data_IF_455432614234
#
_entry.id   IF_455432614234
#
_cell.length_a   1.000
_cell.length_b   1.000
_cell.length_c   1.000
_cell.angle_alpha   90.00
_cell.angle_beta   90.00
_cell.angle_gamma   90.00
#
_symmetry.space_group_name_H-M   'P 1'
#
loop_
_entity.id
_entity.type
_entity.pdbx_description
1 polymer ?
#
# COMPACT_ATOMS: atom_id res chain seq x y z
N UNK A 1 -31.11 11.92 31.20
CA UNK A 1 -30.83 12.13 29.97
C UNK A 1 -29.90 12.17 29.39
N UNK A 2 -29.05 10.87 28.95
CA UNK A 2 -27.54 11.56 28.45
C UNK A 2 -28.02 11.52 26.99
N UNK A 3 -27.65 12.82 26.45
CA UNK A 3 -27.68 13.21 24.89
C UNK A 3 -27.47 11.86 24.18
N UNK A 4 -27.77 11.73 22.74
CA UNK A 4 -27.59 10.97 21.95
C UNK A 4 -26.24 11.67 21.20
N UNK A 5 -24.79 10.81 20.86
CA UNK A 5 -23.64 11.32 20.72
C UNK A 5 -23.60 11.95 18.72
N UNK A 6 -23.08 13.02 18.54
CA UNK A 6 -23.64 13.88 17.26
C UNK A 6 -23.45 13.29 16.06
N UNK A 7 -24.37 13.24 15.17
CA UNK A 7 -24.24 12.29 14.12
C UNK A 7 -22.86 12.55 13.85
N UNK A 8 -21.86 11.78 13.52
CA UNK A 8 -20.96 10.89 12.44
C UNK A 8 -20.30 12.46 12.21
N UNK A 9 -19.43 12.88 12.90
CA UNK A 9 -18.14 13.48 12.24
C UNK A 9 -17.68 12.76 11.15
N UNK A 10 -18.35 12.56 9.98
CA UNK A 10 -18.02 12.13 8.55
C UNK A 10 -16.50 11.19 8.30
N UNK A 11 -16.98 9.87 8.63
CA UNK A 11 -16.00 8.83 8.79
C UNK A 11 -14.62 9.67 8.18
N UNK A 12 -13.60 10.05 8.63
CA UNK A 12 -12.22 10.35 8.11
C UNK A 12 -11.18 9.19 7.91
N UNK A 13 -11.19 8.02 6.94
CA UNK A 13 -10.35 7.46 6.69
C UNK A 13 -8.49 7.80 6.26
N UNK A 14 -7.78 6.80 6.60
CA UNK A 14 -6.75 7.16 5.82
C UNK A 14 -5.82 6.11 5.18
N UNK A 15 -5.51 6.07 3.75
CA UNK A 15 -4.93 4.83 3.13
C UNK A 15 -3.47 5.13 2.97
N UNK A 16 -3.20 4.14 3.00
CA UNK A 16 -1.19 3.66 2.89
C UNK A 16 -1.25 2.02 1.71
N UNK A 17 -0.08 2.86 0.94
CA UNK A 17 0.50 0.87 0.61
C UNK A 17 1.45 0.47 1.60
N UNK A 18 1.39 -0.71 1.49
CA UNK A 18 1.57 -1.47 1.68
C UNK A 18 2.64 -2.44 0.89
N UNK A 19 3.75 -2.87 0.79
CA UNK A 19 4.88 -3.90 -0.45
C UNK A 19 5.35 -4.74 0.13
N UNK A 20 5.44 -5.41 -0.11
CA UNK A 20 5.98 -6.60 -0.09
C UNK A 20 6.67 -7.34 -1.43
N UNK A 21 8.21 -7.82 -0.96
CA UNK A 21 8.99 -9.04 -2.05
C UNK A 21 8.65 -10.52 -1.92
N UNK A 22 8.04 -11.52 -2.86
CA UNK A 22 7.58 -12.52 -2.64
C UNK A 22 8.19 -13.51 -3.58
N UNK A 23 8.60 -14.50 -3.35
CA UNK A 23 9.08 -15.91 -4.39
C UNK A 23 8.83 -16.77 -3.90
N UNK A 24 8.29 -17.95 -5.21
CA UNK A 24 7.49 -19.20 -4.56
C UNK A 24 6.23 -19.10 -3.76
N UNK A 25 5.31 -17.91 -3.69
CA UNK A 25 4.53 -18.16 -2.78
C UNK A 25 5.00 -17.35 -1.61
N UNK A 26 6.05 -17.35 -0.69
CA UNK A 26 6.29 -16.88 0.59
C UNK A 26 6.84 -15.33 0.20
N UNK A 27 6.92 -14.47 1.75
CA UNK A 27 7.08 -13.22 1.67
C UNK A 27 8.85 -13.85 2.08
N UNK A 28 9.70 -12.52 1.20
CA UNK A 28 10.91 -12.66 1.04
C UNK A 28 11.62 -11.78 2.39
N UNK A 29 11.10 -10.99 2.66
CA UNK A 29 11.28 -9.64 3.22
C UNK A 29 9.88 -8.96 4.20
N UNK A 30 10.48 -8.12 5.33
CA UNK A 30 9.41 -7.04 6.06
C UNK A 30 8.77 -6.56 5.05
N UNK A 31 7.68 -6.50 5.29
CA UNK A 31 6.77 -4.84 4.57
C UNK A 31 7.33 -3.62 5.10
N UNK A 32 7.24 -2.97 3.71
CA UNK A 32 7.80 -1.71 3.33
C UNK A 32 6.33 -1.16 3.19
N UNK A 33 5.77 -0.16 4.21
CA UNK A 33 4.83 0.50 4.02
C UNK A 33 5.30 2.46 3.43
N UNK A 34 3.91 3.06 3.01
CA UNK A 34 4.17 4.17 2.85
C UNK A 34 3.27 5.09 4.24
N UNK A 35 3.73 6.48 3.93
CA UNK A 35 2.69 7.31 4.99
C UNK A 35 1.52 7.62 4.61
N UNK A 36 0.12 7.51 5.67
CA UNK A 36 -0.86 7.51 5.16
C UNK A 36 -1.43 9.62 4.62
N UNK A 37 -2.30 8.79 3.87
CA UNK A 37 -3.17 9.99 3.09
C UNK A 37 -4.87 9.96 3.70
N UNK A 38 -5.00 10.90 4.15
CA UNK A 38 -6.00 11.02 4.46
C UNK A 38 -6.92 11.13 3.69
N UNK A 39 -8.05 10.43 4.05
CA UNK A 39 -9.51 10.69 2.67
C UNK A 39 -10.81 10.80 3.80
N UNK A 40 -11.45 12.07 3.15
CA UNK A 40 -12.59 12.46 3.17
C UNK A 40 -13.72 11.42 3.02
N UNK A 41 -15.09 11.63 3.40
CA UNK A 41 -16.12 10.84 3.46
C UNK A 41 -16.56 10.56 1.87
N UNK A 42 -16.11 11.17 0.93
CA UNK A 42 -16.58 11.24 -0.31
C UNK A 42 -15.73 10.38 -1.18
N UNK A 43 -14.13 9.32 -0.12
CA UNK A 43 -13.43 9.02 -0.88
C UNK A 43 -12.14 9.78 -1.23
N UNK A 44 -12.07 11.13 -1.49
CA UNK A 44 -11.21 11.83 -1.89
C UNK A 44 -9.91 12.34 -1.21
N UNK A 45 -8.84 12.29 -1.74
CA UNK A 45 -7.80 12.64 -0.91
C UNK A 45 -7.21 14.17 -0.40
N UNK A 46 -6.31 14.21 0.55
CA UNK A 46 -5.90 15.38 0.72
C UNK A 46 -5.36 16.07 -0.51
N UNK A 47 -6.12 16.98 -1.09
CA UNK A 47 -5.58 17.41 -2.02
C UNK A 47 -6.13 17.35 -3.69
N UNK A 48 -7.23 16.74 -4.04
CA UNK A 48 -7.80 16.35 -5.14
C UNK A 48 -8.36 14.66 -5.35
N UNK A 49 -8.92 14.30 -6.15
CA UNK A 49 -9.71 13.62 -6.72
C UNK A 49 -8.39 11.78 -6.51
N UNK A 50 -7.12 12.13 -6.44
CA UNK A 50 -5.88 11.17 -6.54
C UNK A 50 -5.46 10.53 -5.23
N UNK A 51 -5.28 9.92 -4.40
CA UNK A 51 -4.00 9.63 -3.37
C UNK A 51 -2.57 9.72 -3.72
N UNK A 52 -1.89 10.46 -3.56
CA UNK A 52 -0.40 10.66 -4.36
C UNK A 52 0.79 10.34 -3.19
N UNK A 53 1.14 9.91 -2.98
CA UNK A 53 2.45 9.33 -2.12
C UNK A 53 4.04 10.04 -2.40
N UNK A 54 4.39 10.07 -3.55
CA UNK A 54 5.63 10.09 -3.80
C UNK A 54 6.77 9.90 -3.35
N UNK A 55 6.92 8.56 -2.31
CA UNK A 55 7.62 8.37 -1.72
C UNK A 55 8.32 6.93 -1.99
N UNK A 56 10.12 6.64 -1.98
CA UNK A 56 10.32 5.75 -2.15
C UNK A 56 10.41 4.58 -0.89
N UNK A 57 10.19 3.54 -1.45
CA UNK A 57 10.16 2.50 -0.51
C UNK A 57 11.16 1.49 -0.76
N UNK A 58 11.87 1.19 0.29
CA UNK A 58 13.40 0.22 0.49
C UNK A 58 13.02 -0.57 0.91
N UNK A 59 13.65 -1.81 0.45
CA UNK A 59 13.70 -3.00 0.66
C UNK A 59 14.81 -3.79 1.08
N UNK A 60 15.06 -4.02 2.56
CA UNK A 60 16.32 -4.66 2.98
C UNK A 60 16.51 -6.35 2.62
N UNK A 61 16.91 -6.07 1.41
CA UNK A 61 17.39 -7.09 0.58
C UNK A 61 18.45 -6.35 -0.33
N UNK A 62 19.53 -7.32 -1.18
CA UNK A 62 20.35 -7.24 -1.76
C UNK A 62 20.06 -7.75 -3.37
N UNK A 63 20.08 -7.12 -4.31
CA UNK A 63 19.49 -6.95 -5.66
C UNK A 63 20.13 -8.23 -5.53
N UNK A 64 20.82 -9.39 -5.95
CA UNK A 64 22.04 -10.10 -6.62
C UNK A 64 21.30 -11.36 -5.57
N UNK A 65 20.65 -11.29 -4.47
CA UNK A 65 19.85 -12.10 -3.47
C UNK A 65 18.71 -12.65 -4.05
N UNK A 66 18.22 -11.76 -4.53
CA UNK A 66 16.51 -11.47 -5.56
C UNK A 66 16.79 -12.79 -6.35
N UNK A 67 15.72 -13.70 -6.22
CA UNK A 67 15.07 -14.93 -7.50
C UNK A 67 14.93 -14.34 -8.31
N UNK A 68 14.88 -14.76 -9.50
CA UNK A 68 13.84 -14.03 -10.69
C UNK A 68 12.41 -14.66 -11.01
N UNK A 69 12.04 -15.46 -10.03
CA UNK A 69 10.36 -15.15 -9.98
C UNK A 69 9.68 -14.04 -9.37
N UNK A 70 10.73 -13.50 -8.56
CA UNK A 70 10.61 -12.72 -7.40
C UNK A 70 9.71 -11.87 -7.96
N UNK A 71 8.34 -11.55 -7.29
CA UNK A 71 7.20 -10.40 -7.30
C UNK A 71 6.94 -9.66 -6.05
N UNK A 72 6.66 -8.07 -6.66
CA UNK A 72 6.58 -6.52 -5.56
C UNK A 72 4.69 -7.23 -5.71
N UNK A 73 4.85 -7.34 -4.67
CA UNK A 73 3.22 -7.50 -3.77
C UNK A 73 2.67 -5.80 -3.33
N UNK A 74 1.47 -5.10 -4.08
CA UNK A 74 1.25 -3.93 -3.28
C UNK A 74 -0.50 -4.35 -2.70
N UNK A 75 -0.63 -3.95 -1.83
CA UNK A 75 -1.78 -3.34 -1.15
C UNK A 75 -1.97 -2.35 -0.35
N UNK A 76 -3.14 -1.50 -0.75
CA UNK A 76 -3.64 -0.64 -0.56
C UNK A 76 -4.42 -0.57 0.66
N UNK A 77 -4.40 -0.41 1.70
CA UNK A 77 -5.24 -0.21 3.13
C UNK A 77 -5.45 0.91 3.48
N UNK A 78 -6.87 0.55 4.04
CA UNK A 78 -7.37 1.67 4.62
C UNK A 78 -7.68 1.52 6.26
N UNK A 79 -7.23 2.43 6.86
CA UNK A 79 -7.61 2.65 8.09
C UNK A 79 -8.94 3.86 8.93
N UNK A 80 -9.70 3.43 9.45
CA UNK A 80 -10.51 4.34 10.24
C UNK A 80 -10.79 4.17 11.24
N UNK A 81 -10.92 5.10 12.34
CA UNK A 81 -11.11 5.22 13.66
C UNK A 81 -12.11 3.96 14.07
N UNK A 82 -12.18 3.27 15.14
CA UNK A 82 -12.92 2.06 15.95
C UNK A 82 -13.64 0.91 14.44
N UNK A 83 -12.65 0.87 13.38
CA UNK A 83 -13.02 0.04 12.48
C UNK A 83 -11.54 -0.41 12.10
N UNK A 84 -11.65 -1.80 11.92
CA UNK A 84 -10.42 -2.90 11.58
C UNK A 84 -9.81 -2.24 10.40
N UNK A 85 -8.47 -2.24 9.97
CA UNK A 85 -8.17 -2.55 8.85
C UNK A 85 -8.46 -3.14 7.75
N UNK A 86 -8.63 -2.36 6.68
CA UNK A 86 -9.18 -3.12 5.94
C UNK A 86 -8.80 -2.76 3.76
N UNK A 87 -8.39 -4.29 3.48
CA UNK A 87 -7.46 -4.13 2.21
C UNK A 87 -8.43 -3.49 1.01
N UNK A 88 -8.14 -2.71 0.66
CA UNK A 88 -8.80 -1.76 -0.68
C UNK A 88 -8.77 -2.01 -2.02
N UNK A 89 -7.27 -2.74 -2.28
CA UNK A 89 -6.63 -3.16 -3.53
C UNK A 89 -5.49 -3.63 -3.29
N UNK A 90 -4.98 -4.57 -4.78
CA UNK A 90 -3.46 -5.16 -4.47
C UNK A 90 -3.38 -5.65 -5.74
N UNK A 91 -2.23 -5.24 -5.73
CA UNK A 91 -1.69 -5.06 -7.65
C UNK A 91 -0.60 -6.39 -6.89
N UNK A 92 0.11 -7.30 -8.09
CA UNK A 92 1.03 -7.76 -8.34
C UNK A 92 1.89 -7.63 -9.24
N UNK A 93 3.24 -7.17 -9.87
CA UNK A 93 4.27 -6.93 -10.33
C UNK A 93 5.42 -7.88 -10.03
N UNK A 94 5.96 -8.40 -11.39
CA UNK A 94 7.28 -9.56 -11.89
C UNK A 94 8.04 -8.19 -11.71
N UNK A 95 8.44 -8.56 -11.13
CA UNK A 95 10.20 -8.13 -10.54
C UNK A 95 11.62 -8.04 -11.88
N UNK A 96 11.19 -8.96 -12.71
CA UNK A 96 12.52 -9.16 -13.21
C UNK A 96 11.10 -9.46 -15.04
N UNK A 97 12.34 -9.29 -16.30
CA UNK A 97 11.88 -9.64 -17.41
C UNK A 97 11.57 -10.94 -17.98
N UNK A 98 11.21 -10.87 -19.20
CA UNK A 98 11.81 -12.43 -20.15
C UNK A 98 13.02 -12.83 -19.89
N UNK A 99 13.87 -11.69 -19.80
CA UNK A 99 15.64 -11.72 -20.39
C UNK A 99 16.36 -11.66 -18.60
N UNK A 100 15.24 -12.28 -17.67
CA UNK A 100 16.15 -12.05 -16.36
C UNK A 100 16.56 -10.68 -15.65
N UNK A 101 16.54 -9.28 -16.54
CA UNK A 101 17.16 -8.08 -16.18
C UNK A 101 15.63 -7.28 -15.41
N UNK A 102 16.26 -7.52 -14.00
CA UNK A 102 15.27 -6.37 -13.65
C UNK A 102 14.36 -4.97 -14.02
N UNK A 103 13.32 -4.89 -13.68
CA UNK A 103 12.94 -3.84 -14.37
C UNK A 103 12.89 -2.31 -13.76
N UNK A 104 13.30 -1.38 -14.47
CA UNK A 104 13.35 -0.11 -13.91
C UNK A 104 12.69 0.69 -14.31
N UNK A 105 12.88 2.16 -14.01
CA UNK A 105 11.86 2.89 -14.87
C UNK A 105 10.23 3.04 -14.08
N UNK A 106 9.65 4.32 -14.54
CA UNK A 106 8.06 4.12 -13.87
C UNK A 106 7.64 3.21 -14.90
N UNK A 107 6.13 2.49 -14.32
CA UNK A 107 5.35 1.64 -14.96
C UNK A 107 4.05 2.11 -14.78
#
# INVERSE_FOLDING_TARGET
SAAPPPPHALDSAALHVVAELASGGEAMTLEAQTTYENVDAAGACTGGSSCVWDQALTFCVKYRDLPHDTLLCLSLMEVAEGRPQRCAGVAVLPMFNKKGRLKTGPR
#
